data_IF_813344876383
#
_entry.id   IF_813344876383
#
_cell.length_a   1.000
_cell.length_b   1.000
_cell.length_c   1.000
_cell.angle_alpha   90.00
_cell.angle_beta   90.00
_cell.angle_gamma   90.00
#
_symmetry.space_group_name_H-M   'P 1'
#
loop_
_entity.id
_entity.type
_entity.pdbx_description
1 polymer ?
#
# COMPACT_ATOMS: atom_id res chain seq x y z
N UNK A 1 -6.55 21.85 9.93
CA UNK A 1 -5.58 21.00 9.33
C UNK A 1 -6.38 19.37 10.13
N UNK A 2 -6.62 18.42 9.03
CA UNK A 2 -6.30 17.69 9.71
C UNK A 2 -5.10 16.71 10.27
N UNK A 3 -5.06 15.51 11.17
CA UNK A 3 -4.42 14.92 11.89
C UNK A 3 -4.58 13.27 10.92
N UNK A 4 -3.08 12.88 10.34
CA UNK A 4 -3.28 11.12 10.00
C UNK A 4 -2.70 10.59 11.07
N UNK A 5 -3.55 9.24 11.37
CA UNK A 5 -3.32 8.30 12.43
C UNK A 5 -2.43 7.13 11.37
N UNK A 6 -1.40 7.18 11.17
CA UNK A 6 -0.59 5.49 10.64
C UNK A 6 -0.34 4.31 11.56
N UNK A 7 -1.05 3.55 11.27
CA UNK A 7 -0.73 2.23 11.80
C UNK A 7 0.82 1.61 11.20
N UNK A 8 1.38 1.56 11.72
CA UNK A 8 2.50 1.08 10.85
C UNK A 8 3.54 0.36 11.55
N UNK A 9 4.68 -0.20 11.72
CA UNK A 9 5.34 -1.38 12.03
C UNK A 9 5.16 -2.53 11.18
N UNK A 10 4.38 -2.82 10.36
CA UNK A 10 4.00 -3.95 9.61
C UNK A 10 4.83 -3.55 8.05
N UNK A 11 6.10 -4.24 8.55
CA UNK A 11 7.09 -3.70 7.79
C UNK A 11 7.86 -2.80 7.99
N UNK A 12 8.92 -1.91 9.07
CA UNK A 12 9.09 -0.74 9.31
C UNK A 12 9.32 0.11 8.33
N UNK A 13 10.32 -0.42 7.27
CA UNK A 13 10.71 0.24 6.04
C UNK A 13 9.82 1.05 5.43
N UNK A 14 8.50 0.23 5.56
CA UNK A 14 7.38 0.70 4.87
C UNK A 14 6.50 2.37 5.43
N UNK A 15 6.80 1.87 6.58
CA UNK A 15 6.20 2.74 7.60
C UNK A 15 7.01 4.19 7.43
N UNK A 16 8.31 4.00 6.75
CA UNK A 16 9.31 5.20 7.27
C UNK A 16 9.03 5.77 5.76
N UNK A 17 8.84 4.72 4.56
CA UNK A 17 8.75 5.43 3.16
C UNK A 17 7.32 6.06 3.56
N UNK A 18 5.94 5.69 4.19
CA UNK A 18 5.09 6.85 4.02
C UNK A 18 5.49 7.73 4.46
N UNK A 19 5.82 7.79 5.69
CA UNK A 19 6.22 8.76 6.09
C UNK A 19 7.16 10.00 5.28
N UNK A 20 8.05 9.81 4.83
CA UNK A 20 8.94 10.68 3.56
C UNK A 20 7.64 11.04 2.16
N UNK A 21 7.18 9.54 1.87
CA UNK A 21 6.03 10.37 0.82
C UNK A 21 5.24 11.31 1.48
N UNK A 22 4.35 11.20 2.45
CA UNK A 22 3.59 12.07 2.58
C UNK A 22 3.97 13.48 3.24
N UNK A 23 5.07 13.60 3.75
CA UNK A 23 5.90 14.95 3.64
C UNK A 23 6.22 15.25 1.96
N UNK A 24 6.89 14.30 1.32
CA UNK A 24 7.17 15.34 0.15
C UNK A 24 5.48 15.41 -1.02
N UNK A 25 4.52 14.57 -0.40
CA UNK A 25 3.83 14.73 -1.44
C UNK A 25 2.95 16.20 -1.27
N UNK A 26 2.98 16.30 0.34
CA UNK A 26 1.96 17.41 1.01
C UNK A 26 2.43 18.49 0.42
N UNK A 27 4.04 19.03 0.77
CA UNK A 27 4.84 20.08 0.38
C UNK A 27 4.57 20.63 -0.88
N UNK A 28 5.04 19.27 -1.79
CA UNK A 28 4.65 19.81 -2.72
C UNK A 28 3.17 20.13 -3.66
N UNK A 29 2.19 18.92 -3.30
CA UNK A 29 0.73 19.90 -3.33
C UNK A 29 0.24 21.31 -2.87
N UNK A 30 1.20 21.77 -1.94
CA UNK A 30 0.90 23.48 -0.99
C UNK A 30 1.62 24.11 -1.58
N UNK A 31 2.52 23.96 -2.00
CA UNK A 31 3.97 25.28 -2.65
C UNK A 31 3.14 25.09 -4.28
N UNK A 32 2.71 24.29 -4.83
CA UNK A 32 2.28 24.26 -6.38
C UNK A 32 4.18 23.90 -7.22
N UNK A 33 4.93 23.86 -6.39
CA UNK A 33 6.24 23.39 -7.01
C UNK A 33 7.00 22.10 -6.64
N UNK A 34 7.07 21.47 -7.18
CA UNK A 34 8.33 20.36 -6.80
C UNK A 34 9.56 21.12 -6.13
N UNK A 35 9.66 20.55 -4.77
CA UNK A 35 10.42 21.03 -3.60
C UNK A 35 11.74 22.29 -3.70
N UNK A 36 11.42 23.21 -3.44
CA UNK A 36 12.71 24.65 -3.85
C UNK A 36 13.58 24.08 -3.36
N UNK A 37 14.64 24.61 -3.68
CA UNK A 37 16.03 24.66 -3.13
C UNK A 37 16.37 24.96 -1.84
N UNK A 38 16.97 24.69 -0.77
CA UNK A 38 17.27 24.94 0.54
C UNK A 38 17.45 26.21 0.79
N UNK A 39 17.76 27.03 0.20
CA UNK A 39 18.62 28.61 -0.17
C UNK A 39 17.68 29.50 -0.63
N UNK A 40 16.29 29.02 -0.80
CA UNK A 40 15.18 29.61 -1.30
C UNK A 40 14.17 30.56 0.08
N UNK A 41 14.56 31.67 -0.18
CA UNK A 41 13.44 32.52 0.78
C UNK A 41 12.03 32.90 0.93
N UNK A 42 11.32 31.69 0.89
CA UNK A 42 10.28 31.43 0.68
C UNK A 42 9.47 31.77 1.98
N UNK A 43 9.12 32.99 2.40
CA UNK A 43 8.14 33.87 3.23
C UNK A 43 6.48 33.08 3.33
N UNK A 44 6.12 32.18 2.85
CA UNK A 44 4.67 31.39 2.86
C UNK A 44 5.15 30.08 3.50
N UNK A 45 4.65 29.63 4.51
CA UNK A 45 3.84 28.94 5.33
C UNK A 45 3.88 27.12 4.86
N UNK A 46 5.22 27.08 4.41
CA UNK A 46 5.18 25.62 4.32
C UNK A 46 5.23 24.54 5.31
N UNK A 47 3.67 24.35 6.22
CA UNK A 47 3.31 24.20 6.94
C UNK A 47 3.56 22.32 6.61
N UNK A 48 4.17 21.69 7.73
CA UNK A 48 4.49 19.94 7.48
C UNK A 48 3.06 19.39 7.98
N UNK A 49 2.58 18.03 7.39
CA UNK A 49 1.36 17.88 7.86
C UNK A 49 1.04 17.61 9.39
N UNK A 50 0.30 17.07 9.94
CA UNK A 50 0.41 16.46 11.14
C UNK A 50 -0.33 15.08 11.36
N UNK A 51 1.10 14.24 11.48
CA UNK A 51 1.07 12.96 11.63
C UNK A 51 1.22 12.24 13.11
N UNK A 52 0.73 10.91 13.55
CA UNK A 52 0.64 10.23 14.40
C UNK A 52 1.22 9.07 13.57
N UNK A 53 2.03 8.48 14.12
CA UNK A 53 2.83 7.11 13.82
C UNK A 53 2.38 5.96 15.02
N UNK A 54 1.12 4.99 15.01
CA UNK A 54 2.05 3.98 16.41
C UNK A 54 2.41 2.81 15.39
N UNK A 55 3.39 2.16 15.55
CA UNK A 55 4.13 1.32 15.13
C UNK A 55 3.63 -0.39 16.15
N UNK A 56 2.98 -1.13 15.56
CA UNK A 56 2.83 -2.30 15.73
C UNK A 56 3.59 -3.54 15.89
N UNK A 57 3.07 -4.14 16.94
CA UNK A 57 4.45 -5.78 16.72
C UNK A 57 3.97 -6.56 15.64
N UNK A 58 5.06 -6.45 14.77
CA UNK A 58 5.15 -7.33 13.13
C UNK A 58 4.81 -8.35 13.90
N UNK A 59 5.90 -9.50 14.56
CA UNK A 59 5.96 -10.65 14.46
C UNK A 59 4.45 -11.44 15.39
N UNK A 60 3.79 -10.56 16.42
CA UNK A 60 2.48 -10.77 16.62
C UNK A 60 1.45 -11.22 15.90
N UNK A 61 1.37 -10.20 14.48
CA UNK A 61 0.52 -10.25 13.14
C UNK A 61 0.92 -10.83 12.68
N UNK A 62 1.87 -11.48 12.44
CA UNK A 62 2.40 -12.55 11.86
C UNK A 62 2.34 -14.09 12.00
N UNK A 63 2.38 -14.19 13.61
CA UNK A 63 1.96 -15.57 14.09
C UNK A 63 -0.16 -15.42 13.80
N UNK A 64 -0.34 -14.55 14.10
CA UNK A 64 -2.25 -14.87 14.48
C UNK A 64 -2.31 -14.99 12.91
N UNK A 65 -2.17 -14.44 11.52
CA UNK A 65 -2.06 -14.66 10.15
C UNK A 65 -2.02 -16.19 9.54
N UNK A 66 -0.56 -16.58 10.64
CA UNK A 66 -0.13 -18.04 9.97
C UNK A 66 -0.67 -19.32 10.44
N UNK A 67 -1.71 -18.38 11.63
CA UNK A 67 -2.87 -19.41 12.26
C UNK A 67 -4.43 -19.30 11.80
N UNK A 68 -4.42 -18.74 10.79
CA UNK A 68 -5.43 -17.77 10.14
C UNK A 68 -6.62 -17.03 11.13
N UNK A 69 -5.77 -16.61 12.57
CA UNK A 69 -6.71 -16.08 13.71
C UNK A 69 -7.14 -14.73 13.34
N UNK A 70 -8.10 -14.47 12.38
CA UNK A 70 -8.15 -13.13 12.17
C UNK A 70 -8.85 -11.91 12.88
N UNK A 71 -9.41 -12.70 13.63
CA UNK A 71 -10.15 -12.07 15.00
C UNK A 71 -9.14 -11.51 15.53
N UNK A 72 -8.20 -12.03 16.36
CA UNK A 72 -7.23 -11.59 17.08
C UNK A 72 -6.68 -10.40 16.27
N UNK A 73 -6.19 -10.83 15.16
CA UNK A 73 -5.56 -9.68 14.28
C UNK A 73 -6.51 -8.47 14.64
N UNK A 74 -7.78 -8.06 14.38
CA UNK A 74 -9.48 -7.20 14.13
C UNK A 74 -9.17 -6.55 15.47
N UNK A 75 -9.03 -7.63 16.73
CA UNK A 75 -9.18 -7.50 17.91
C UNK A 75 -7.98 -6.17 17.98
N UNK A 76 -6.72 -6.96 17.95
CA UNK A 76 -5.51 -6.20 18.45
C UNK A 76 -5.45 -4.19 17.52
N UNK A 77 -5.39 -4.85 16.10
CA UNK A 77 -5.65 -3.47 15.58
C UNK A 77 -6.57 -2.31 15.37
N UNK A 78 -7.63 -2.70 16.37
CA UNK A 78 -8.92 -2.21 16.95
C UNK A 78 -8.54 -1.41 18.06
N UNK A 79 -7.68 -1.94 18.53
CA UNK A 79 -7.23 -1.24 20.04
C UNK A 79 -6.12 -0.47 19.80
N UNK A 80 -5.32 -0.37 18.85
CA UNK A 80 -4.38 0.37 18.13
C UNK A 80 -5.09 1.61 17.39
N UNK A 81 -6.01 1.37 16.75
CA UNK A 81 -7.13 2.43 16.30
C UNK A 81 -7.52 3.36 17.22
N UNK A 82 -8.39 2.62 18.09
CA UNK A 82 -8.26 3.46 20.01
C UNK A 82 -7.25 4.39 20.38
N UNK A 83 -5.89 3.68 20.28
CA UNK A 83 -5.38 4.66 20.99
C UNK A 83 -4.55 6.26 19.53
N UNK A 84 -4.79 5.79 18.44
CA UNK A 84 -4.80 6.61 17.50
C UNK A 84 -5.85 7.94 18.09
N UNK A 85 -7.24 7.28 17.86
CA UNK A 85 -8.38 8.37 18.18
C UNK A 85 -8.19 9.24 19.72
N UNK A 86 -7.72 8.50 20.76
CA UNK A 86 -7.31 8.74 21.89
C UNK A 86 -6.47 10.32 22.01
N UNK A 87 -5.48 9.83 20.91
CA UNK A 87 -4.24 10.68 20.51
C UNK A 87 -4.44 12.01 19.19
N UNK A 88 -6.05 11.98 19.03
CA UNK A 88 -6.73 13.37 18.48
C UNK A 88 -6.31 13.10 16.91
N UNK A 89 -6.18 11.79 15.77
CA UNK A 89 -6.40 11.70 15.06
C UNK A 89 -7.62 12.09 14.48
N UNK A 90 -7.69 12.63 12.95
CA UNK A 90 -8.83 12.57 12.45
C UNK A 90 -8.85 11.50 11.77
N UNK A 91 -8.55 10.57 11.04
CA UNK A 91 -8.52 9.58 10.23
C UNK A 91 -7.55 8.95 10.41
N UNK A 92 -7.68 7.40 10.19
CA UNK A 92 -6.27 6.13 10.13
C UNK A 92 -5.97 5.52 9.21
N UNK A 93 -4.98 5.45 8.93
CA UNK A 93 -4.66 4.55 7.68
C UNK A 93 -3.73 3.58 8.00
N UNK A 94 -3.61 2.16 7.21
CA UNK A 94 -2.99 1.00 7.69
C UNK A 94 -1.56 1.04 6.39
N UNK A 95 -0.19 1.42 6.77
CA UNK A 95 0.74 1.78 5.73
C UNK A 95 1.07 0.02 5.18
N UNK A 96 0.69 -0.69 4.84
CA UNK A 96 0.80 -2.09 4.77
C UNK A 96 -0.16 -2.21 3.89
N UNK A 97 -0.21 -3.57 2.94
CA UNK A 97 -1.20 -4.15 2.21
C UNK A 97 -2.07 -5.19 2.80
N UNK A 98 -1.04 -6.16 3.48
CA UNK A 98 -1.71 -7.34 4.12
C UNK A 98 -2.56 -7.31 5.05
N UNK A 99 -2.79 -6.85 6.23
CA UNK A 99 -3.66 -6.35 7.33
C UNK A 99 -5.43 -5.92 6.56
N UNK A 100 -5.01 -5.43 5.16
CA UNK A 100 -6.94 -5.51 4.61
C UNK A 100 -7.51 -6.67 4.46
N UNK A 101 -6.70 -8.04 4.74
CA UNK A 101 -7.74 -9.03 4.92
C UNK A 101 -8.86 -8.93 5.93
N UNK A 102 -9.03 -7.73 6.87
CA UNK A 102 -9.82 -7.51 7.96
C UNK A 102 -10.38 -5.83 7.80
N UNK A 103 -10.24 -5.36 6.61
CA UNK A 103 -10.62 -3.79 6.68
C UNK A 103 -11.83 -3.80 6.54
N UNK A 104 -12.61 -4.67 6.66
CA UNK A 104 -14.05 -4.28 6.29
C UNK A 104 -14.78 -4.58 8.09
N UNK A 105 -14.03 -5.25 8.87
CA UNK A 105 -14.20 -5.34 10.02
C UNK A 105 -13.84 -4.51 11.03
N UNK A 106 -12.45 -3.88 10.15
CA UNK A 106 -11.78 -2.59 11.10
C UNK A 106 -12.57 -1.36 10.60
N UNK A 107 -13.02 -1.16 9.43
CA UNK A 107 -14.10 -0.13 9.21
C UNK A 107 -15.06 -0.06 10.36
N UNK A 108 -16.17 -0.99 9.89
CA UNK A 108 -16.87 -0.98 11.09
C UNK A 108 -16.93 -0.82 12.61
N UNK A 109 -15.62 -1.38 13.65
CA UNK A 109 -15.35 -1.35 14.79
C UNK A 109 -14.70 -0.05 15.05
N UNK A 110 -14.25 0.47 14.12
CA UNK A 110 -12.99 1.81 14.39
C UNK A 110 -13.44 2.87 14.60
N UNK A 111 -13.34 3.66 15.55
CA UNK A 111 -13.79 5.03 15.95
C UNK A 111 -13.37 5.94 15.42
N UNK A 112 -12.66 6.03 14.24
CA UNK A 112 -12.35 6.78 13.29
C UNK A 112 -12.23 6.85 12.06
N UNK A 113 -12.29 7.36 10.83
CA UNK A 113 -13.09 7.05 9.37
C UNK A 113 -11.19 6.89 9.18
N UNK A 114 -11.50 5.57 8.06
CA UNK A 114 -10.25 4.78 7.52
C UNK A 114 -9.89 5.13 6.24
N UNK A 115 -9.46 5.38 5.59
CA UNK A 115 -8.80 5.49 3.91
C UNK A 115 -8.17 3.76 4.19
N UNK A 116 -8.51 2.96 2.84
CA UNK A 116 -7.80 1.97 2.24
C UNK A 116 -7.03 2.18 1.28
N UNK A 117 -5.89 1.28 1.31
CA UNK A 117 -5.23 1.22 -0.24
C UNK A 117 -5.52 0.89 -0.74
N UNK A 118 -6.29 -0.72 -0.85
CA UNK A 118 -7.37 -1.52 -1.71
C UNK A 118 -8.11 -0.39 -2.83
N UNK A 119 -9.39 0.45 -1.86
CA UNK A 119 -9.98 1.19 -2.18
C UNK A 119 -9.42 2.56 -3.19
N UNK A 120 -8.21 3.51 -2.60
CA UNK A 120 -7.58 3.53 -3.45
C UNK A 120 -6.64 3.61 -4.43
N UNK A 121 -6.43 1.99 -4.33
CA UNK A 121 -5.87 1.77 -5.78
C UNK A 121 -7.04 1.60 -6.90
N UNK A 122 -7.92 0.57 -6.69
CA UNK A 122 -9.23 0.36 -7.07
C UNK A 122 -9.52 1.96 -8.18
N UNK A 123 -10.14 2.97 -7.40
CA UNK A 123 -9.99 4.54 -7.95
C UNK A 123 -9.16 4.69 -9.10
N UNK A 124 -7.43 4.52 -8.77
CA UNK A 124 -6.47 4.56 -9.72
C UNK A 124 -7.13 3.98 -10.78
N UNK A 125 -7.23 2.73 -10.96
CA UNK A 125 -7.43 1.89 -11.88
C UNK A 125 -8.38 2.21 -12.36
N UNK A 126 -9.73 2.72 -11.63
CA UNK A 126 -10.74 3.39 -12.97
C UNK A 126 -10.47 3.89 -13.60
N UNK A 127 -9.78 4.89 -12.92
CA UNK A 127 -9.26 7.00 -13.00
C UNK A 127 -8.80 6.65 -14.55
N UNK A 128 -7.66 5.00 -15.05
CA UNK A 128 -7.08 4.42 -15.77
C UNK A 128 -8.07 3.97 -16.79
N UNK A 129 -8.98 3.80 -16.37
CA UNK A 129 -10.16 2.77 -17.38
C UNK A 129 -9.53 1.21 -17.76
N UNK A 130 -8.87 0.99 -16.27
CA UNK A 130 -8.03 -0.83 -16.56
C UNK A 130 -9.66 -1.65 -16.05
N UNK A 131 -9.75 -2.90 -16.78
CA UNK A 131 -10.63 -3.73 -16.40
C UNK A 131 -9.88 -4.84 -16.10
N UNK A 132 -8.83 -5.38 -16.33
CA UNK A 132 -8.10 -6.50 -15.91
C UNK A 132 -6.50 -6.62 -15.63
N UNK A 133 -6.52 -6.74 -14.36
CA UNK A 133 -4.88 -5.99 -13.40
C UNK A 133 -4.77 -7.13 -13.03
N UNK A 134 -3.11 -7.75 -13.25
CA UNK A 134 -2.47 -8.19 -12.20
C UNK A 134 -2.05 -7.91 -11.09
N UNK A 135 -1.99 -9.22 -10.19
CA UNK A 135 -1.86 -8.66 -8.71
C UNK A 135 -0.82 -9.11 -8.12
N UNK A 136 0.64 -8.32 -7.51
CA UNK A 136 1.96 -9.13 -6.77
C UNK A 136 1.83 -8.59 -5.81
N UNK A 137 1.71 -9.97 -4.85
CA UNK A 137 2.30 -9.30 -3.45
C UNK A 137 2.72 -10.24 -2.17
N UNK A 138 2.55 -10.71 -0.75
CA UNK A 138 2.96 -11.67 -0.36
C UNK A 138 1.20 -12.64 -0.81
N UNK A 139 1.86 -13.88 -0.23
CA UNK A 139 1.22 -14.91 -0.53
C UNK A 139 -0.91 -15.16 -0.17
N UNK A 140 -0.71 -14.12 1.13
CA UNK A 140 -1.70 -13.69 1.71
C UNK A 140 -2.36 -12.57 0.82
N UNK A 141 -1.52 -11.43 -0.01
CA UNK A 141 -2.56 -10.57 -0.52
C UNK A 141 -3.15 -10.80 -2.09
N UNK A 142 -1.86 -11.86 -2.65
CA UNK A 142 -2.95 -13.08 -3.84
C UNK A 142 -3.87 -13.90 -3.27
N UNK A 143 -3.55 -14.17 -2.55
CA UNK A 143 -4.75 -15.03 -2.04
C UNK A 143 -6.12 -14.69 -1.50
N UNK A 144 -5.71 -13.65 -0.74
CA UNK A 144 -6.62 -13.11 -0.21
C UNK A 144 -7.92 -12.39 -0.93
N UNK A 145 -8.91 -12.56 -0.25
CA UNK A 145 -10.08 -11.88 -1.04
C UNK A 145 -10.27 -10.37 -1.20
N UNK A 146 -9.74 -9.97 -0.57
CA UNK A 146 -10.15 -8.34 -0.14
C UNK A 146 -9.87 -7.38 -1.48
N UNK A 147 -8.53 -7.64 -2.01
CA UNK A 147 -8.15 -6.82 -3.21
C UNK A 147 -9.71 -7.56 -4.86
N UNK A 148 -9.83 -8.56 -4.38
CA UNK A 148 -10.79 -9.55 -5.59
C UNK A 148 -12.20 -8.70 -5.68
N UNK A 149 -12.56 -8.43 -4.45
CA UNK A 149 -14.21 -8.34 -3.81
C UNK A 149 -14.31 -6.83 -4.25
N UNK A 150 -12.95 -5.84 -3.82
CA UNK A 150 -13.12 -4.26 -4.02
C UNK A 150 -13.07 -3.75 -4.88
N UNK A 151 -12.62 -4.77 -6.03
CA UNK A 151 -12.09 -4.50 -7.58
C UNK A 151 -13.13 -4.79 -8.71
N UNK A 152 -13.78 -6.05 -7.92
CA UNK A 152 -14.56 -7.01 -8.81
C UNK A 152 -16.50 -6.03 -8.65
N UNK A 153 -16.67 -5.58 -7.36
CA UNK A 153 -17.74 -4.35 -7.14
C UNK A 153 -17.52 -3.26 -8.00
N UNK A 154 -16.20 -2.81 -8.82
CA UNK A 154 -16.04 -1.66 -9.49
C UNK A 154 -15.80 -2.19 -11.13
N UNK A 155 -15.99 -3.37 -11.10
CA UNK A 155 -16.41 -3.96 -12.49
C UNK A 155 -14.76 -4.12 -13.16
N UNK A 156 -14.02 -4.49 -12.37
CA UNK A 156 -12.28 -4.39 -12.78
C UNK A 156 -11.89 -6.05 -11.96
N UNK A 157 -11.55 -6.94 -12.85
CA UNK A 157 -10.87 -8.32 -12.58
C UNK A 157 -9.80 -8.04 -12.53
N UNK A 158 -9.55 -9.18 -11.28
CA UNK A 158 -7.84 -9.18 -10.57
C UNK A 158 -7.73 -10.49 -11.10
N UNK A 159 -6.09 -10.43 -11.68
CA UNK A 159 -5.89 -11.87 -12.13
C UNK A 159 -4.58 -11.72 -10.85
N UNK A 160 -4.38 -13.05 -10.58
CA UNK A 160 -2.69 -13.30 -9.56
C UNK A 160 -2.72 -14.57 -10.03
N UNK A 161 -0.76 -14.57 -10.23
CA UNK A 161 0.00 -15.73 -11.08
C UNK A 161 -0.79 -16.63 -10.29
N UNK A 162 -0.33 -18.00 -11.25
CA UNK A 162 0.07 -19.27 -10.88
C UNK A 162 0.06 -19.29 -9.60
N UNK A 163 0.25 -21.12 -9.12
CA UNK A 163 0.55 -20.92 -7.82
C UNK A 163 2.40 -21.17 -7.82
N UNK A 164 3.04 -22.02 -8.69
CA UNK A 164 4.37 -21.79 -8.80
C UNK A 164 4.95 -20.35 -8.97
N UNK A 165 3.90 -19.40 -9.70
CA UNK A 165 4.92 -18.25 -9.68
C UNK A 165 3.98 -17.36 -8.04
N UNK A 166 3.14 -17.51 -7.90
CA UNK A 166 3.10 -17.15 -6.55
C UNK A 166 3.53 -17.49 -5.45
N UNK A 167 4.03 -18.85 -5.04
CA UNK A 167 5.60 -19.16 -4.30
C UNK A 167 7.19 -18.60 -4.86
N UNK A 168 7.28 -18.58 -6.36
CA UNK A 168 8.18 -17.83 -6.73
C UNK A 168 8.23 -16.44 -6.27
N UNK A 169 7.27 -15.40 -6.08
CA UNK A 169 7.22 -14.52 -5.76
C UNK A 169 7.00 -13.91 -3.79
N UNK A 170 6.60 -14.62 -3.50
CA UNK A 170 6.63 -14.84 -1.73
C UNK A 170 7.56 -15.15 -1.47
N UNK A 171 8.25 -16.14 -1.91
CA UNK A 171 9.92 -16.29 -1.49
C UNK A 171 10.71 -15.76 -1.64
N UNK A 172 10.58 -14.81 -2.82
CA UNK A 172 11.81 -13.35 -3.06
C UNK A 172 11.46 -12.60 -2.47
N UNK A 173 9.95 -12.13 -2.07
CA UNK A 173 9.66 -11.35 -1.20
C UNK A 173 10.25 -12.02 0.32
N UNK A 174 9.86 -12.36 0.79
CA UNK A 174 10.01 -12.89 2.38
C UNK A 174 11.65 -12.94 2.61
N UNK A 175 12.06 -13.72 1.55
CA UNK A 175 13.80 -14.27 1.48
C UNK A 175 14.43 -12.88 1.09
N UNK A 176 14.11 -11.99 0.48
CA UNK A 176 15.38 -10.50 -0.21
C UNK A 176 14.53 -9.44 0.15
N UNK A 177 13.73 -9.16 -0.16
CA UNK A 177 12.65 -7.54 -0.67
C UNK A 177 12.37 -7.07 0.75
N UNK A 178 12.03 -8.29 1.57
CA UNK A 178 12.12 -7.69 3.23
C UNK A 178 13.33 -7.10 3.86
N UNK A 179 14.87 -8.13 3.02
CA UNK A 179 15.98 -7.52 3.99
C UNK A 179 17.01 -6.54 3.02
N UNK A 180 16.51 -5.39 2.23
CA UNK A 180 16.72 -4.64 1.17
C UNK A 180 17.92 -5.51 0.15
N UNK A 181 17.56 -6.89 -0.13
CA UNK A 181 18.56 -7.56 -1.14
C UNK A 181 17.07 -6.95 -2.30
N UNK A 182 17.82 -6.44 -3.25
CA UNK A 182 17.62 -6.23 -4.98
C UNK A 182 17.77 -6.52 -5.74
N UNK A 183 17.98 -7.89 -6.08
CA UNK A 183 19.06 -8.17 -7.26
C UNK A 183 17.86 -8.21 -9.00
N UNK A 184 19.28 -7.89 -9.50
CA UNK A 184 19.34 -8.06 -10.70
C UNK A 184 18.01 -9.79 -11.39
N UNK A 185 18.98 -10.66 -10.64
CA UNK A 185 18.03 -11.86 -11.13
C UNK A 185 16.53 -12.02 -10.27
N UNK A 186 16.40 -11.53 -9.49
CA UNK A 186 14.87 -11.51 -9.02
C UNK A 186 14.25 -10.56 -9.68
N UNK A 187 14.30 -9.30 -9.81
CA UNK A 187 13.86 -8.56 -10.77
C UNK A 187 13.48 -8.82 -12.18
N UNK A 188 14.71 -9.28 -12.69
CA UNK A 188 14.27 -10.63 -14.29
C UNK A 188 13.10 -11.46 -14.15
N UNK A 189 13.44 -12.01 -13.02
CA UNK A 189 12.29 -13.15 -12.56
C UNK A 189 11.22 -12.75 -12.58
N UNK A 190 10.57 -11.81 -11.72
CA UNK A 190 9.49 -10.92 -11.44
C UNK A 190 8.93 -10.07 -12.65
N UNK A 191 9.50 -9.62 -13.73
CA UNK A 191 9.31 -9.21 -15.06
C UNK A 191 9.02 -9.89 -16.13
N UNK A 192 9.67 -11.25 -15.85
CA UNK A 192 8.77 -12.53 -16.53
C UNK A 192 7.70 -12.81 -16.34
N UNK A 193 7.25 -12.85 -14.98
CA UNK A 193 6.12 -13.42 -14.47
C UNK A 193 5.01 -12.16 -15.23
N UNK A 194 5.52 -11.10 -15.20
CA UNK A 194 4.72 -9.77 -15.62
C UNK A 194 4.50 -10.37 -17.31
N UNK A 195 5.53 -10.44 -17.98
CA UNK A 195 5.27 -10.79 -19.27
C UNK A 195 4.35 -12.06 -19.38
N UNK A 196 4.57 -13.21 -18.39
CA UNK A 196 3.17 -14.30 -18.87
C UNK A 196 1.98 -14.22 -18.51
N UNK A 197 1.89 -13.65 -17.85
CA UNK A 197 0.44 -12.78 -16.95
C UNK A 197 -0.35 -11.90 -18.50
N UNK A 198 0.48 -10.96 -18.68
CA UNK A 198 0.38 -10.43 -20.27
C UNK A 198 -0.54 -11.05 -21.01
N UNK A 199 0.65 -11.98 -21.57
CA UNK A 199 -0.14 -13.17 -22.44
C UNK A 199 -0.23 -14.28 -22.94
N UNK A 200 -0.67 -14.59 -21.07
CA UNK A 200 -1.94 -15.52 -20.87
C UNK A 200 -3.22 -14.90 -20.40
N UNK A 201 -3.19 -13.63 -19.45
CA UNK A 201 -4.47 -13.24 -19.33
C UNK A 201 -4.75 -11.75 -19.85
N UNK A 202 -4.02 -11.55 -20.52
CA UNK A 202 -3.86 -10.09 -21.19
C UNK A 202 -4.42 -9.23 -20.30
N UNK A 203 -3.48 -9.22 -19.14
CA UNK A 203 -3.54 -8.17 -18.39
C UNK A 203 -3.39 -6.45 -18.77
N UNK A 204 -3.86 -5.31 -18.40
CA UNK A 204 -3.75 -4.01 -18.71
C UNK A 204 -2.90 -3.35 -17.63
N UNK A 205 -2.79 -3.61 -16.78
CA UNK A 205 -1.44 -2.98 -15.69
C UNK A 205 -1.39 -4.18 -14.39
N UNK A 206 -0.24 -3.56 -13.44
CA UNK A 206 0.17 -4.42 -12.14
C UNK A 206 -0.25 -3.83 -11.10
N UNK A 207 -0.95 -4.21 -9.70
CA UNK A 207 -1.29 -4.10 -8.76
C UNK A 207 0.45 -4.35 -8.37
N UNK A 208 1.17 -3.62 -7.53
CA UNK A 208 2.48 -3.94 -6.36
C UNK A 208 1.49 -3.60 -5.28
N UNK A 209 1.35 -4.72 -4.90
CA UNK A 209 0.79 -4.96 -3.65
C UNK A 209 1.84 -5.49 -2.61
N UNK A 210 2.72 -4.66 -2.31
CA UNK A 210 3.72 -4.26 -1.12
C UNK A 210 4.39 -3.68 -1.73
N UNK A 211 5.33 -2.82 -0.59
CA UNK A 211 5.61 -1.67 -0.42
C UNK A 211 7.46 -2.09 -0.97
N UNK A 212 7.34 -2.77 -0.85
CA UNK A 212 9.16 -3.14 -1.49
C UNK A 212 8.67 -3.53 -3.12
N UNK A 213 7.88 -3.90 -3.61
CA UNK A 213 7.71 -3.95 -4.52
C UNK A 213 8.13 -3.15 -5.84
N UNK A 214 7.90 -1.64 -5.67
CA UNK A 214 8.43 -0.72 -6.79
C UNK A 214 9.72 -0.25 -6.36
N UNK A 215 10.71 -0.82 -5.19
CA UNK A 215 12.14 -0.55 -4.98
C UNK A 215 12.72 -1.75 -5.83
N UNK A 216 12.19 -2.70 -6.23
CA UNK A 216 12.92 -3.38 -7.51
C UNK A 216 12.41 -3.76 -8.61
N UNK A 217 10.72 -3.41 -8.67
CA UNK A 217 10.25 -3.25 -10.25
C UNK A 217 10.40 -1.47 -10.16
N UNK A 218 11.38 -1.26 -10.45
CA UNK A 218 11.57 0.89 -10.86
C UNK A 218 11.11 0.83 -11.77
N UNK A 219 9.86 1.78 -12.32
CA UNK A 219 9.49 2.37 -13.62
C UNK A 219 8.15 2.47 -13.07
N UNK A 220 7.69 2.84 -14.42
CA UNK A 220 5.83 3.12 -14.41
C UNK A 220 5.49 2.39 -15.10
N UNK A 221 6.25 0.91 -15.65
CA UNK A 221 6.03 0.24 -16.66
C UNK A 221 6.83 -0.80 -17.03
N UNK A 222 6.41 -2.00 -17.39
CA UNK A 222 7.27 -3.10 -18.13
C UNK A 222 6.14 -3.59 -19.45
N UNK A 223 6.76 -3.47 -20.32
CA UNK A 223 6.46 -3.64 -21.81
C UNK A 223 4.88 -3.34 -22.03
N UNK A 224 4.54 -2.08 -21.76
CA UNK A 224 3.28 -1.64 -22.17
C UNK A 224 2.14 -2.08 -20.84
N UNK A 225 2.83 -2.95 -19.63
CA UNK A 225 1.92 -2.86 -18.35
C UNK A 225 2.07 -2.07 -17.61
N UNK A 226 1.51 -1.04 -17.24
CA UNK A 226 1.59 0.19 -16.10
C UNK A 226 1.42 -0.57 -14.86
N UNK A 227 2.41 0.23 -13.82
CA UNK A 227 2.26 -0.24 -12.64
C UNK A 227 1.92 0.42 -11.52
N UNK A 228 0.58 -0.13 -10.67
CA UNK A 228 -0.29 0.59 -10.12
C UNK A 228 0.92 0.63 -8.66
N UNK A 229 1.74 1.40 -8.02
CA UNK A 229 2.15 1.73 -7.19
C UNK A 229 1.10 1.82 -5.50
N UNK A 230 0.48 0.88 -4.84
CA UNK A 230 -0.37 1.00 -4.23
C UNK A 230 0.51 1.90 -2.41
N UNK A 231 1.47 2.16 -2.65
CA UNK A 231 1.76 2.96 -1.58
C UNK A 231 1.68 4.64 -2.05
N UNK A 232 2.24 4.83 -3.07
CA UNK A 232 1.95 6.08 -3.65
C UNK A 232 0.73 6.68 -3.55
N UNK A 233 -0.01 5.63 -4.78
CA UNK A 233 -1.59 6.10 -4.80
C UNK A 233 -1.92 6.27 -3.54
N UNK A 234 -2.16 5.50 -2.25
CA UNK A 234 -2.21 5.59 -1.01
C UNK A 234 -1.95 6.67 0.18
N UNK A 235 -0.44 7.61 -0.54
CA UNK A 235 -0.07 8.46 0.08
C UNK A 235 -0.82 9.92 -0.52
N UNK A 236 -1.51 9.63 -2.32
CA UNK A 236 -1.48 10.39 -2.75
C UNK A 236 -3.33 10.54 -2.75
N UNK A 237 -3.73 9.80 -1.70
CA UNK A 237 -4.97 9.63 -0.90
C UNK A 237 -5.28 10.74 0.28
N UNK A 238 -3.98 10.13 0.70
CA UNK A 238 -4.13 10.71 2.28
C UNK A 238 -3.68 12.30 1.99
N UNK A 239 -2.73 12.29 1.19
CA UNK A 239 -2.42 13.75 1.22
C UNK A 239 -3.92 15.00 0.40
N UNK A 240 -4.61 14.15 -0.26
CA UNK A 240 -5.95 15.03 -0.63
C UNK A 240 -6.87 14.53 0.45
N UNK A 241 -7.03 14.12 1.45
CA UNK A 241 -7.44 14.20 2.70
C UNK A 241 -7.27 14.95 3.86
N UNK A 242 -5.83 15.49 4.11
CA UNK A 242 -4.77 15.91 4.81
C UNK A 242 -5.56 17.93 4.45
N UNK A 243 -5.58 18.06 2.90
CA UNK A 243 -5.86 19.05 2.96
C UNK A 243 -7.40 19.27 2.14
N UNK A 244 -7.88 18.89 2.83
CA UNK A 244 -9.88 18.92 2.33
C UNK A 244 -9.69 19.95 3.96
#
# INVERSE_FOLDING_TARGET
>A
MKTVGIIGGVGPESTIEYYRLIIAAYRERKSGTRVPPVDSPAQDARGYPSIIINSVDLDRLLAWMKTNNLTAVTDYLVGELERLARAGVDFGVLASNTPHIVFDELQTRSPIPLLSIVEATRDEALARGLKKVGLFGTRFTMQGQFYTDVFLRAGIQIIVPNEEEQTYIHEKYLGELLHDIFSSETREGLLAVVDRLRERDDIEGLILGGTELPLILRGKEHNGVPFLDTTRIHVDRIVGELLS
#
